data_IF_022526773711
#
_entry.id   IF_022526773711
#
_cell.length_a   1.000
_cell.length_b   1.000
_cell.length_c   1.000
_cell.angle_alpha   90.00
_cell.angle_beta   90.00
_cell.angle_gamma   90.00
#
_symmetry.space_group_name_H-M   'P 1'
#
loop_
_entity.id
_entity.type
_entity.pdbx_description
1 polymer ?
#
# COMPACT_ATOMS: atom_id res chain seq x y z
N UNK A 1 12.95 3.83 3.50
CA UNK A 1 12.11 2.70 2.65
C UNK A 1 10.66 3.06 2.76
N UNK A 2 9.67 2.73 2.32
CA UNK A 2 8.04 3.12 1.68
C UNK A 2 7.89 1.72 1.97
N UNK A 3 6.50 1.86 2.65
CA UNK A 3 5.27 0.74 2.36
C UNK A 3 4.22 1.36 1.92
N UNK A 4 3.41 0.18 1.73
CA UNK A 4 2.09 0.90 1.30
C UNK A 4 0.87 0.41 2.20
N UNK A 5 0.09 1.33 2.60
CA UNK A 5 -0.76 0.80 3.60
C UNK A 5 -2.71 0.87 3.07
N UNK A 6 -3.23 0.19 3.26
CA UNK A 6 -4.97 0.36 3.50
C UNK A 6 -5.67 0.48 5.11
N UNK A 7 -6.72 1.70 4.56
CA UNK A 7 -7.43 2.15 5.30
C UNK A 7 -8.25 0.97 5.14
N UNK A 8 -9.22 0.17 6.13
CA UNK A 8 -10.38 0.18 6.19
C UNK A 8 -11.46 0.16 7.34
N UNK A 9 -11.93 1.18 7.61
CA UNK A 9 -12.96 1.55 8.23
C UNK A 9 -12.04 2.22 9.75
N UNK A 10 -11.87 1.25 10.58
CA UNK A 10 -11.04 1.28 11.87
C UNK A 10 -9.71 0.47 12.00
N UNK A 11 -9.11 -0.31 10.74
CA UNK A 11 -8.47 -0.58 10.71
C UNK A 11 -7.14 -0.69 9.60
N UNK A 12 -6.10 -1.13 9.60
CA UNK A 12 -5.04 -0.80 8.67
C UNK A 12 -4.34 -2.33 8.32
N UNK A 13 -4.23 -2.19 7.33
CA UNK A 13 -3.16 -3.72 6.90
C UNK A 13 -2.34 -3.21 5.90
N UNK A 14 -1.17 -3.24 5.90
CA UNK A 14 -0.12 -2.86 4.79
C UNK A 14 -0.21 -4.05 3.81
N UNK A 15 0.46 -3.64 2.80
CA UNK A 15 0.95 -4.67 1.64
C UNK A 15 2.12 -5.25 1.61
N UNK A 16 1.46 -6.58 1.24
CA UNK A 16 2.45 -7.87 1.55
C UNK A 16 2.69 -8.66 0.02
N UNK A 17 3.81 -9.13 0.43
CA UNK A 17 4.35 -9.69 -0.79
C UNK A 17 3.42 -10.85 -1.43
N UNK A 18 3.56 -11.00 -2.66
CA UNK A 18 2.31 -12.04 -3.37
C UNK A 18 2.62 -13.42 -2.79
N UNK A 19 1.75 -14.41 -1.59
CA UNK A 19 2.31 -15.33 -1.36
C UNK A 19 3.29 -15.66 -0.21
N UNK A 20 3.65 -13.88 0.51
CA UNK A 20 4.16 -13.95 2.19
C UNK A 20 2.95 -13.58 2.86
N UNK A 21 3.45 -13.37 4.15
CA UNK A 21 3.20 -12.45 5.33
C UNK A 21 3.73 -11.56 5.64
N UNK A 22 5.37 -10.99 4.68
CA UNK A 22 6.04 -10.10 4.61
C UNK A 22 5.88 -9.15 4.19
N UNK A 23 5.65 -7.70 4.52
CA UNK A 23 5.62 -6.77 4.02
C UNK A 23 6.11 -6.49 3.30
N UNK A 24 5.31 -5.71 2.25
CA UNK A 24 6.26 -5.38 0.85
C UNK A 24 6.62 -3.80 1.40
N UNK A 25 8.05 -3.85 0.70
CA UNK A 25 8.89 -2.55 1.26
C UNK A 25 9.30 -1.64 -0.31
N UNK A 26 9.39 -1.05 -0.24
CA UNK A 26 9.67 -0.12 -1.91
C UNK A 26 10.56 0.77 -0.81
N UNK A 27 12.33 0.89 -2.22
CA UNK A 27 13.41 1.64 -1.81
C UNK A 27 12.70 3.09 -2.30
N UNK A 28 12.26 3.28 -3.38
CA UNK A 28 11.91 4.55 -4.56
C UNK A 28 10.57 5.38 -3.88
N UNK A 29 10.08 6.39 -3.96
CA UNK A 29 9.21 7.04 -3.50
C UNK A 29 8.48 7.18 -4.98
N UNK A 30 8.82 7.14 -6.14
CA UNK A 30 8.28 7.42 -6.67
C UNK A 30 7.41 6.06 -7.39
N UNK A 31 8.63 5.17 -7.38
CA UNK A 31 7.53 3.42 -7.42
C UNK A 31 6.57 3.32 -6.33
N UNK A 32 6.88 3.65 -4.96
CA UNK A 32 5.89 3.45 -4.13
C UNK A 32 4.73 3.90 -4.51
N UNK A 33 4.58 5.61 -4.96
CA UNK A 33 3.41 6.07 -5.69
C UNK A 33 2.54 5.94 -6.39
N UNK A 34 3.53 5.06 -8.03
CA UNK A 34 2.87 4.38 -8.79
C UNK A 34 2.14 3.41 -8.28
N UNK A 35 2.98 2.49 -7.38
CA UNK A 35 1.50 1.25 -6.97
C UNK A 35 0.74 1.58 -6.44
N UNK A 36 0.44 2.72 -5.18
CA UNK A 36 -0.30 3.15 -4.59
C UNK A 36 -1.49 3.78 -5.79
N UNK A 37 -1.03 4.35 -6.75
CA UNK A 37 -1.80 4.59 -7.66
C UNK A 37 -2.89 3.94 -8.52
N UNK A 38 -1.66 2.78 -8.91
CA UNK A 38 -2.15 0.99 -9.79
C UNK A 38 -3.25 0.28 -8.39
N UNK A 39 -2.38 0.63 -7.00
CA UNK A 39 -3.85 -0.02 -6.21
C UNK A 39 -4.98 0.90 -6.21
N UNK A 40 -5.29 2.10 -5.97
CA UNK A 40 -6.22 2.64 -5.85
C UNK A 40 -7.47 2.73 -7.13
N UNK A 41 -6.71 2.40 -7.99
CA UNK A 41 -7.56 2.54 -9.78
C UNK A 41 -8.01 1.14 -9.66
N UNK A 42 -6.97 0.02 -9.49
CA UNK A 42 -8.08 -1.25 -9.51
C UNK A 42 -8.60 -1.58 -8.18
N UNK A 43 -8.51 -0.81 -6.74
CA UNK A 43 -9.80 -0.75 -5.92
C UNK A 43 -11.31 0.27 -6.65
N UNK A 44 -11.85 -0.98 -6.91
CA UNK A 44 -13.24 -0.54 -6.94
C UNK A 44 -14.28 -0.04 -5.59
N UNK A 45 -13.51 -0.23 -4.09
CA UNK A 45 -14.27 -0.37 -3.26
C UNK A 45 -14.09 1.50 -2.68
N UNK A 46 -15.11 1.81 -2.14
CA UNK A 46 -15.00 2.97 -1.80
C UNK A 46 -14.42 2.77 -0.22
N UNK A 47 -14.35 1.73 0.54
CA UNK A 47 -14.48 1.55 1.99
C UNK A 47 -13.03 1.75 2.31
N UNK A 48 -11.93 1.50 1.22
CA UNK A 48 -10.14 1.78 1.44
C UNK A 48 -9.56 2.50 0.23
N UNK A 49 -8.93 3.15 0.89
CA UNK A 49 -7.76 3.77 0.20
C UNK A 49 -6.48 3.53 0.66
N UNK A 50 -5.49 3.07 -0.57
CA UNK A 50 -4.06 2.97 -0.44
C UNK A 50 -3.35 4.46 -0.24
N UNK A 51 -2.63 4.38 0.43
CA UNK A 51 -1.51 5.37 0.71
C UNK A 51 0.15 5.00 0.68
N UNK A 52 0.73 5.50 0.89
CA UNK A 52 2.55 5.35 0.57
C UNK A 52 2.92 6.02 2.44
N UNK A 53 3.38 5.19 2.70
CA UNK A 53 4.30 5.80 4.14
C UNK A 53 5.47 5.45 4.68
N UNK A 54 6.30 6.61 4.71
CA UNK A 54 7.96 6.05 4.80
C UNK A 54 8.54 5.60 6.40
N UNK A 55 8.59 4.20 6.19
CA UNK A 55 9.45 3.52 7.22
C UNK A 55 10.59 4.05 7.69
N UNK A 56 11.57 5.36 7.44
CA UNK A 56 12.70 4.98 7.47
C UNK A 56 13.68 3.89 6.40
#
# INVERSE_FOLDING_TARGET
MYRIIRHIDNDKETLKNSSSSTTKYIHDYEEAVLLKNQLNTNSSSPHYEWIVEKVD
#
